data_IF_806853466023
#
_entry.id   IF_806853466023
#
_cell.length_a   1.000
_cell.length_b   1.000
_cell.length_c   1.000
_cell.angle_alpha   90.00
_cell.angle_beta   90.00
_cell.angle_gamma   90.00
#
_symmetry.space_group_name_H-M   'P 1'
#
loop_
_entity.id
_entity.type
_entity.pdbx_description
1 polymer ?
#
# COMPACT_ATOMS: atom_id res chain seq x y z
N UNK A 1 0.71 -22.36 12.24
CA UNK A 1 -0.12 -21.72 10.74
C UNK A 1 0.52 -21.64 9.92
N UNK A 2 1.94 -21.75 9.08
CA UNK A 2 2.27 -22.32 8.11
C UNK A 2 2.32 -23.15 7.93
N UNK A 3 2.63 -24.52 9.28
CA UNK A 3 2.74 -25.48 9.28
C UNK A 3 1.45 -26.49 8.57
N UNK A 4 0.81 -25.58 9.33
CA UNK A 4 -1.07 -26.31 9.28
C UNK A 4 -0.88 -26.43 7.85
N UNK A 5 -0.78 -25.21 6.55
CA UNK A 5 -1.04 -25.04 5.05
C UNK A 5 -0.06 -26.04 4.31
N UNK A 6 1.05 -26.27 4.83
CA UNK A 6 2.28 -26.46 3.83
C UNK A 6 1.92 -27.74 2.96
N UNK A 7 1.38 -28.43 3.29
CA UNK A 7 0.82 -29.63 2.53
C UNK A 7 0.08 -28.96 2.05
N UNK A 8 -1.06 -28.46 1.85
CA UNK A 8 -1.77 -28.16 0.81
C UNK A 8 -1.45 -27.09 -0.29
N UNK A 9 -0.77 -25.78 0.28
CA UNK A 9 -0.12 -25.02 -0.48
C UNK A 9 1.31 -24.45 -0.24
N UNK A 10 2.08 -24.94 -0.44
CA UNK A 10 3.49 -25.47 -0.30
C UNK A 10 4.14 -24.18 -1.28
N UNK A 11 3.61 -23.75 -1.95
CA UNK A 11 3.87 -22.21 -2.65
C UNK A 11 3.53 -21.05 -2.08
N UNK A 12 2.10 -20.85 -1.44
CA UNK A 12 1.64 -20.20 -1.12
C UNK A 12 2.68 -19.81 0.60
N UNK A 13 3.02 -20.93 1.14
CA UNK A 13 3.48 -20.57 1.97
C UNK A 13 4.81 -20.03 2.26
N UNK A 14 5.24 -20.56 1.03
CA UNK A 14 6.90 -20.04 1.17
C UNK A 14 7.17 -19.02 0.98
N UNK A 15 6.12 -18.41 -0.19
CA UNK A 15 5.83 -16.82 -0.77
C UNK A 15 5.66 -15.82 0.95
N UNK A 16 5.27 -16.60 1.57
CA UNK A 16 4.29 -15.64 2.96
C UNK A 16 5.37 -15.73 4.14
N UNK A 17 6.42 -17.11 3.94
CA UNK A 17 7.91 -16.89 4.97
C UNK A 17 8.76 -15.79 4.71
N UNK A 18 9.05 -16.04 3.33
CA UNK A 18 10.20 -14.84 2.74
C UNK A 18 9.43 -13.83 2.86
N UNK A 19 7.93 -13.45 2.70
CA UNK A 19 7.81 -12.43 2.50
C UNK A 19 6.68 -11.27 4.15
N UNK A 20 7.68 -11.99 4.91
CA UNK A 20 6.64 -12.29 6.35
C UNK A 20 7.15 -10.85 6.91
N UNK A 21 8.44 -10.21 7.27
CA UNK A 21 8.87 -9.14 7.66
C UNK A 21 7.85 -7.55 6.32
N UNK A 22 8.17 -8.03 5.37
CA UNK A 22 7.12 -6.47 4.76
C UNK A 22 6.06 -7.07 4.71
N UNK A 23 5.05 -8.35 4.99
CA UNK A 23 3.72 -8.04 5.33
C UNK A 23 3.42 -7.44 6.59
N UNK A 24 4.02 -7.72 7.76
CA UNK A 24 4.16 -7.22 9.05
C UNK A 24 4.76 -6.10 9.42
N UNK A 25 5.31 -5.11 8.20
CA UNK A 25 5.96 -3.78 8.68
C UNK A 25 4.62 -3.16 9.08
N UNK A 26 3.63 -3.04 8.37
CA UNK A 26 2.48 -2.37 8.57
C UNK A 26 2.27 -2.15 10.21
N UNK A 27 2.10 -3.42 10.96
CA UNK A 27 2.20 -3.58 12.17
C UNK A 27 2.58 -2.15 12.71
N UNK A 28 4.22 -1.95 12.85
CA UNK A 28 4.75 -0.94 13.49
C UNK A 28 4.09 0.62 13.02
N UNK A 29 2.86 0.76 12.28
CA UNK A 29 2.49 1.95 12.55
C UNK A 29 1.15 2.17 13.76
N UNK A 30 0.55 3.58 13.74
CA UNK A 30 -0.39 3.30 14.50
C UNK A 30 -1.48 2.69 14.28
N UNK A 31 -2.55 2.37 15.30
CA UNK A 31 -3.57 1.35 14.98
C UNK A 31 -4.46 1.76 14.13
N UNK A 32 -4.80 3.05 13.89
CA UNK A 32 -6.00 3.97 13.43
C UNK A 32 -5.61 3.33 11.41
N UNK A 33 -3.88 3.67 11.51
CA UNK A 33 -3.53 3.49 9.59
C UNK A 33 -3.59 2.07 9.23
N UNK A 34 -3.55 1.16 10.56
CA UNK A 34 -3.36 -0.71 9.89
C UNK A 34 -3.94 -1.02 9.23
N UNK A 35 -5.35 -0.75 9.58
CA UNK A 35 -6.98 -1.20 8.99
C UNK A 35 -6.65 -0.99 7.40
N UNK A 36 -6.77 0.31 7.08
CA UNK A 36 -6.16 0.28 5.47
C UNK A 36 -5.58 0.42 4.57
N UNK A 37 -3.97 0.54 5.24
CA UNK A 37 -2.88 -0.32 4.72
C UNK A 37 -2.36 -1.45 4.54
N UNK A 38 -3.02 -2.27 5.58
CA UNK A 38 -2.77 -3.55 5.62
C UNK A 38 -3.59 -4.97 4.23
N UNK A 39 -4.54 -3.54 3.33
CA UNK A 39 -5.51 -4.48 2.36
C UNK A 39 -5.25 -3.95 0.99
N UNK A 40 -4.87 -4.76 0.05
CA UNK A 40 -4.97 -3.88 -1.50
C UNK A 40 -6.50 -3.96 -2.07
N UNK A 41 -7.44 -3.02 -1.12
CA UNK A 41 -8.24 -3.13 -1.51
C UNK A 41 -8.67 -1.26 -2.79
N UNK A 42 -7.70 -0.24 -2.00
CA UNK A 42 -7.64 0.78 -3.30
C UNK A 42 -7.19 0.54 -4.62
N UNK A 43 -6.29 -0.23 -4.75
CA UNK A 43 -5.33 -1.01 -5.98
C UNK A 43 -6.63 -1.74 -6.11
N UNK A 44 -7.29 -2.57 -6.20
CA UNK A 44 -7.89 -3.52 -7.08
C UNK A 44 -9.15 -2.97 -7.19
N UNK A 45 -9.56 -1.79 -6.84
CA UNK A 45 -11.30 -1.35 -6.86
C UNK A 45 -10.06 -0.26 -8.79
N UNK A 46 -9.23 0.17 -8.19
CA UNK A 46 -8.43 1.22 -9.66
C UNK A 46 -8.62 0.22 -10.26
N UNK A 47 -7.72 -1.47 -10.88
CA UNK A 47 -7.24 -2.14 -11.27
C UNK A 47 -8.97 -2.60 -12.14
N UNK A 48 -9.48 -2.55 -11.68
CA UNK A 48 -10.90 -2.71 -12.14
C UNK A 48 -11.77 -1.74 -12.83
N UNK A 49 -11.76 -0.37 -12.38
CA UNK A 49 -11.63 0.39 -13.09
C UNK A 49 -10.98 0.12 -14.75
N UNK A 50 -10.03 0.28 -14.25
CA UNK A 50 -8.95 0.15 -15.41
C UNK A 50 -9.14 -1.02 -16.65
N UNK A 51 -9.46 -2.37 -16.61
CA UNK A 51 -10.12 -3.11 -17.19
C UNK A 51 -11.29 -3.03 -17.36
N UNK A 52 -12.38 -2.59 -17.01
CA UNK A 52 -13.60 -1.35 -16.69
C UNK A 52 -13.81 -1.21 -18.42
N UNK A 53 -12.69 0.09 -18.62
CA UNK A 53 -12.23 0.99 -19.60
C UNK A 53 -11.76 0.43 -20.58
N UNK A 54 -10.74 -0.58 -20.34
CA UNK A 54 -9.99 -1.63 -21.52
C UNK A 54 -11.25 -2.62 -21.83
N UNK A 55 -12.17 -2.74 -21.67
CA UNK A 55 -12.93 -3.87 -21.60
C UNK A 55 -13.79 -3.81 -23.15
N UNK A 56 -14.27 -2.55 -23.08
CA UNK A 56 -14.64 -1.41 -24.30
C UNK A 56 -14.32 -1.75 -25.30
N UNK A 57 -12.93 -1.00 -25.48
CA UNK A 57 -12.08 -0.89 -26.64
C UNK A 57 -11.71 -2.34 -27.26
N UNK A 58 -11.20 -3.78 -26.51
CA UNK A 58 -11.19 -5.00 -27.09
C UNK A 58 -9.63 -4.77 -27.39
N UNK A 59 -9.62 -4.06 -28.40
CA UNK A 59 -7.90 -3.35 -29.28
C UNK A 59 -7.53 -2.64 -29.73
N UNK A 60 -6.09 -2.16 -28.56
CA UNK A 60 -5.42 -0.38 -29.14
C UNK A 60 -5.12 -0.48 -30.70
N UNK A 61 -4.75 0.62 -31.15
CA UNK A 61 -4.73 0.44 -32.52
C UNK A 61 -2.78 1.19 -32.38
N UNK A 62 -2.49 1.47 -31.35
CA UNK A 62 -1.07 1.69 -30.97
C UNK A 62 -0.76 2.13 -29.26
N UNK A 63 0.07 1.73 -28.58
CA UNK A 63 0.93 1.78 -27.49
C UNK A 63 0.14 3.63 -27.09
N UNK A 64 0.18 4.80 -27.72
CA UNK A 64 0.25 5.72 -27.33
C UNK A 64 -1.83 6.14 -27.06
N UNK A 65 -2.28 5.06 -27.48
CA UNK A 65 -4.00 5.13 -27.49
C UNK A 65 -4.18 4.80 -26.41
N UNK A 66 -3.42 3.25 -25.40
CA UNK A 66 -3.70 3.06 -24.39
C UNK A 66 -3.16 3.80 -23.47
N UNK A 67 -2.01 4.62 -23.24
CA UNK A 67 -1.42 5.17 -22.62
C UNK A 67 -2.56 6.58 -21.92
N UNK A 68 -3.31 7.14 -23.58
CA UNK A 68 -3.82 8.43 -23.16
C UNK A 68 -5.13 7.97 -22.03
N UNK A 69 -6.00 6.47 -22.81
CA UNK A 69 -6.89 6.45 -21.92
C UNK A 69 -6.46 6.07 -20.47
N UNK A 70 -5.23 5.32 -20.06
CA UNK A 70 -5.02 5.16 -18.46
C UNK A 70 -4.74 6.09 -18.04
N UNK A 71 -3.96 7.44 -18.70
CA UNK A 71 -3.90 8.39 -18.35
C UNK A 71 -4.89 9.30 -18.18
N UNK A 72 -6.06 9.60 -18.95
CA UNK A 72 -6.87 10.38 -19.03
C UNK A 72 -7.92 9.45 -17.24
N UNK A 73 -7.99 8.43 -17.23
CA UNK A 73 -8.73 7.96 -16.08
C UNK A 73 -8.02 8.05 -14.95
N UNK A 74 -6.92 8.01 -14.70
CA UNK A 74 -5.71 8.06 -13.93
C UNK A 74 -5.63 9.48 -13.32
N UNK A 75 -5.83 10.51 -14.19
CA UNK A 75 -6.13 11.71 -13.99
C UNK A 75 -7.63 12.06 -13.61
N UNK A 76 -8.72 11.33 -14.05
CA UNK A 76 -10.23 11.81 -12.94
C UNK A 76 -9.88 11.00 -11.92
N UNK A 77 -8.92 9.78 -11.59
CA UNK A 77 -9.48 9.37 -10.21
C UNK A 77 -8.65 10.05 -9.22
N UNK A 78 -7.57 10.34 -9.40
CA UNK A 78 -6.07 11.60 -9.12
C UNK A 78 -7.31 12.59 -8.54
N UNK A 79 -8.20 13.53 -9.51
CA UNK A 79 -9.06 14.68 -9.24
C UNK A 79 -9.93 13.91 -8.30
N UNK A 80 -10.97 12.83 -7.76
CA UNK A 80 -11.66 12.15 -7.39
C UNK A 80 -10.88 12.45 -5.99
N UNK A 81 -10.20 11.76 -5.92
CA UNK A 81 -9.21 11.29 -4.61
C UNK A 81 -8.34 12.57 -3.63
N UNK A 82 -8.30 13.87 -4.30
CA UNK A 82 -8.15 15.06 -3.92
C UNK A 82 -8.75 15.86 -3.55
N UNK A 83 -10.21 15.79 -4.13
CA UNK A 83 -11.29 16.85 -4.08
C UNK A 83 -12.43 15.69 -2.74
N UNK A 84 -12.13 14.66 -3.34
CA UNK A 84 -13.23 13.66 -2.19
C UNK A 84 -12.74 13.74 -0.91
N UNK A 85 -13.31 12.97 0.02
CA UNK A 85 -13.11 12.86 1.46
C UNK A 85 -12.03 12.09 1.60
N UNK A 86 -11.48 12.22 2.81
CA UNK A 86 -9.64 12.19 3.08
C UNK A 86 -9.77 10.77 3.42
N UNK A 87 -9.02 10.32 2.73
CA UNK A 87 -9.37 8.63 2.83
C UNK A 87 -7.88 8.27 4.05
N UNK A 88 -7.08 9.39 3.82
CA UNK A 88 -5.84 9.08 5.36
C UNK A 88 -5.57 10.78 6.12
N UNK A 89 -6.15 10.49 7.73
CA UNK A 89 -6.17 11.90 8.35
C UNK A 89 -4.39 11.53 8.90
N UNK A 90 -3.58 12.28 8.38
CA UNK A 90 -1.99 12.06 8.67
C UNK A 90 -2.25 12.69 10.00
N UNK A 91 -2.38 13.72 10.95
CA UNK A 91 -1.94 14.24 12.01
C UNK A 91 -1.81 13.78 12.94
N UNK A 92 -2.33 12.36 12.85
CA UNK A 92 -1.76 11.56 13.94
C UNK A 92 -0.52 10.67 13.96
N UNK A 93 -0.42 10.46 12.35
CA UNK A 93 1.29 9.83 12.14
C UNK A 93 2.20 10.79 12.10
N UNK A 94 2.19 11.70 11.89
CA UNK A 94 3.20 13.26 11.89
C UNK A 94 3.24 13.24 14.02
N UNK A 95 2.57 13.05 14.34
CA UNK A 95 2.84 13.30 15.62
C UNK A 95 3.50 11.59 16.46
N UNK A 96 3.28 10.61 16.12
CA UNK A 96 4.00 9.62 16.15
C UNK A 96 5.19 9.73 15.91
N UNK A 97 5.59 10.13 14.70
CA UNK A 97 7.01 10.12 13.73
C UNK A 97 7.56 10.98 14.60
N UNK A 98 7.23 12.21 14.96
CA UNK A 98 7.88 12.65 15.89
C UNK A 98 8.97 11.90 16.91
N UNK A 99 7.60 11.82 17.73
CA UNK A 99 7.74 10.93 18.94
C UNK A 99 8.98 10.00 18.78
N UNK A 100 8.81 9.17 17.41
CA UNK A 100 9.66 8.19 17.19
C UNK A 100 11.65 8.78 17.22
N UNK A 101 11.73 9.98 16.16
CA UNK A 101 12.57 10.03 16.12
C UNK A 101 13.51 10.99 16.97
N UNK A 102 12.31 11.44 18.29
CA UNK A 102 13.32 12.22 19.11
C UNK A 102 14.00 10.85 20.52
N UNK A 103 13.29 9.78 20.27
CA UNK A 103 13.56 8.37 20.75
C UNK A 103 14.94 8.00 20.39
N UNK A 104 14.49 8.14 19.11
CA UNK A 104 15.89 7.58 18.38
C UNK A 104 17.00 8.86 18.48
N UNK A 105 17.23 9.75 18.21
CA UNK A 105 17.86 10.79 18.88
C UNK A 105 18.52 10.68 20.45
N UNK A 106 17.86 10.42 21.17
CA UNK A 106 17.98 9.95 22.58
C UNK A 106 19.03 8.55 22.61
N UNK A 107 18.65 7.71 21.92
CA UNK A 107 19.36 6.58 22.23
C UNK A 107 21.05 6.55 21.43
N UNK A 108 21.05 7.37 20.15
CA UNK A 108 21.63 7.67 19.90
C UNK A 108 22.98 8.24 20.70
N UNK A 109 22.33 9.84 21.07
CA UNK A 109 23.19 10.20 22.62
C UNK A 109 23.97 9.06 23.61
N UNK A 110 22.76 8.52 24.03
CA UNK A 110 23.37 6.97 25.08
C UNK A 110 24.52 6.25 24.54
N UNK A 111 24.60 5.68 23.51
CA UNK A 111 25.70 4.89 22.47
C UNK A 111 27.19 5.68 22.55
N UNK A 112 26.85 6.85 22.91
CA UNK A 112 28.29 7.77 21.95
C UNK A 112 28.75 8.33 23.74
N UNK A 113 27.99 7.65 24.72
CA UNK A 113 28.41 8.33 25.89
C UNK A 113 29.14 7.15 26.60
N UNK A 114 29.16 5.90 26.36
CA UNK A 114 29.95 4.59 26.34
C UNK A 114 30.98 4.00 25.91
#
# INVERSE_FOLDING_TARGET
MIEDYYEKAPRAMRVLEEGFDDVTAVLELPERYRKRLRTTNGQELLNEEIRRRERVIRIFPNRESALRLLGALLMEMDEKWSTGRRYLDMTEYWDWRKVQKETLKQASKVHHLR
#
